data_IF_651664812581
#
_entry.id   IF_651664812581
#
_cell.length_a   1.000
_cell.length_b   1.000
_cell.length_c   1.000
_cell.angle_alpha   90.00
_cell.angle_beta   90.00
_cell.angle_gamma   90.00
#
_symmetry.space_group_name_H-M   'P 1'
#
loop_
_entity.id
_entity.type
_entity.pdbx_description
1 polymer ?
#
# COMPACT_ATOMS: atom_id res chain seq x y z
N UNK A 1 -7.19 21.51 -10.55
CA UNK A 1 -7.32 21.69 -12.05
C UNK A 1 -7.84 20.64 -12.91
N UNK A 2 -8.37 19.95 -12.55
CA UNK A 2 -8.93 19.04 -13.41
C UNK A 2 -10.31 19.90 -14.29
N UNK A 3 -11.29 20.35 -13.11
CA UNK A 3 -12.25 21.02 -12.93
C UNK A 3 -12.03 22.39 -13.91
N UNK A 4 -10.80 23.18 -13.63
CA UNK A 4 -10.99 24.26 -14.72
C UNK A 4 -10.46 23.88 -16.27
N UNK A 5 -9.38 22.22 -16.50
CA UNK A 5 -9.24 22.08 -18.06
C UNK A 5 -10.84 21.50 -18.48
N UNK A 6 -11.43 20.64 -17.44
CA UNK A 6 -12.86 20.31 -18.53
C UNK A 6 -13.63 21.86 -18.66
N UNK A 7 -14.04 22.52 -17.86
CA UNK A 7 -14.42 24.03 -17.94
C UNK A 7 -14.26 24.72 -18.86
N UNK A 8 -12.78 24.89 -19.25
CA UNK A 8 -12.04 25.31 -20.80
C UNK A 8 -12.46 24.30 -21.57
N UNK A 9 -12.40 23.39 -21.96
CA UNK A 9 -12.68 22.17 -22.96
C UNK A 9 -13.95 22.40 -23.46
N UNK A 10 -15.21 22.35 -22.76
CA UNK A 10 -16.24 22.53 -22.76
C UNK A 10 -16.56 23.95 -23.65
N UNK A 11 -16.35 24.94 -22.85
CA UNK A 11 -16.13 26.40 -23.23
C UNK A 11 -15.56 26.40 -24.83
N UNK A 12 -14.42 25.67 -25.14
CA UNK A 12 -13.69 26.44 -26.12
C UNK A 12 -14.94 25.59 -27.23
N UNK A 13 -14.96 24.14 -27.10
CA UNK A 13 -15.63 23.55 -28.12
C UNK A 13 -17.35 24.28 -28.45
N UNK A 14 -17.59 24.79 -27.85
CA UNK A 14 -19.07 25.06 -27.75
C UNK A 14 -19.28 26.54 -28.12
N UNK A 15 -18.04 27.51 -27.87
CA UNK A 15 -17.82 28.97 -28.39
C UNK A 15 -17.94 29.07 -29.80
N UNK A 16 -17.90 27.87 -30.82
CA UNK A 16 -17.42 28.00 -32.32
C UNK A 16 -16.20 28.55 -32.79
N UNK A 17 -15.40 28.62 -32.03
CA UNK A 17 -13.83 29.25 -32.52
C UNK A 17 -12.69 28.47 -33.18
N UNK A 18 -13.54 27.04 -32.99
CA UNK A 18 -12.69 26.10 -33.68
C UNK A 18 -12.79 26.30 -34.88
N UNK A 19 -14.20 26.57 -35.16
CA UNK A 19 -14.84 26.65 -36.54
C UNK A 19 -14.80 27.49 -37.38
N UNK A 20 -15.02 28.66 -36.60
CA UNK A 20 -15.25 30.07 -37.58
C UNK A 20 -14.08 31.05 -37.06
N UNK A 21 -12.95 30.98 -35.91
CA UNK A 21 -12.27 32.23 -35.76
C UNK A 21 -12.78 32.90 -34.80
N UNK A 22 -12.44 34.47 -35.42
CA UNK A 22 -12.72 35.32 -34.44
C UNK A 22 -14.29 35.70 -34.95
N UNK A 23 -14.63 35.57 -36.31
CA UNK A 23 -15.84 36.09 -36.68
C UNK A 23 -17.51 35.61 -36.23
N UNK A 24 -17.34 34.17 -35.95
CA UNK A 24 -18.71 33.40 -35.01
C UNK A 24 -18.27 33.00 -33.65
N UNK A 25 -17.56 33.43 -33.01
CA UNK A 25 -17.18 33.48 -31.85
C UNK A 25 -18.90 34.26 -30.96
N UNK A 26 -19.11 32.79 -29.99
CA UNK A 26 -20.22 32.68 -29.12
C UNK A 26 -19.51 32.27 -27.74
N UNK A 27 -19.65 33.34 -27.02
CA UNK A 27 -19.32 32.70 -25.56
C UNK A 27 -20.02 32.61 -24.56
N UNK A 28 -21.35 33.18 -25.05
CA UNK A 28 -22.56 32.94 -24.15
C UNK A 28 -23.48 31.90 -24.42
N UNK A 29 -22.68 30.93 -25.43
CA UNK A 29 -23.52 29.38 -25.86
C UNK A 29 -22.17 28.62 -24.65
N UNK A 30 -20.95 29.11 -25.24
CA UNK A 30 -20.11 28.41 -24.67
C UNK A 30 -20.06 28.08 -23.11
N UNK A 31 -20.26 29.46 -22.15
CA UNK A 31 -20.79 29.21 -20.87
C UNK A 31 -21.79 28.79 -20.52
N UNK A 32 -23.27 28.39 -21.26
CA UNK A 32 -24.33 27.67 -21.04
C UNK A 32 -24.12 26.55 -21.16
N UNK A 33 -23.57 26.16 -22.18
CA UNK A 33 -22.65 24.84 -22.05
C UNK A 33 -22.14 24.11 -20.98
N UNK A 34 -20.76 24.84 -20.38
CA UNK A 34 -20.71 24.98 -18.78
C UNK A 34 -21.10 24.77 -17.96
N UNK A 35 -21.97 25.83 -17.88
CA UNK A 35 -22.83 25.48 -16.17
C UNK A 35 -24.22 24.40 -16.99
N UNK A 36 -24.46 24.14 -17.58
CA UNK A 36 -25.67 23.38 -17.78
C UNK A 36 -24.80 21.72 -17.97
N UNK A 37 -23.70 21.20 -18.52
CA UNK A 37 -23.05 19.98 -18.18
C UNK A 37 -22.18 19.92 -16.73
N UNK A 38 -21.64 21.32 -16.22
CA UNK A 38 -20.70 21.37 -15.37
C UNK A 38 -21.03 21.22 -13.77
N UNK A 39 -22.58 22.13 -13.86
CA UNK A 39 -22.83 22.67 -12.47
C UNK A 39 -23.20 21.46 -11.80
N UNK A 40 -24.31 20.40 -12.65
CA UNK A 40 -24.95 19.12 -11.98
C UNK A 40 -23.32 18.24 -11.51
N UNK A 41 -22.59 18.33 -12.32
CA UNK A 41 -21.42 17.27 -12.05
C UNK A 41 -21.08 17.50 -10.52
N UNK A 42 -20.59 19.58 -10.80
CA UNK A 42 -19.72 19.42 -9.43
C UNK A 42 -20.86 19.03 -8.27
N UNK A 43 -21.94 19.24 -8.51
CA UNK A 43 -22.96 19.02 -7.20
C UNK A 43 -22.85 17.78 -6.86
N UNK A 44 -22.88 16.59 -8.03
CA UNK A 44 -22.64 15.35 -7.71
C UNK A 44 -21.27 14.90 -7.12
N UNK A 45 -20.18 15.54 -7.39
CA UNK A 45 -18.81 15.24 -7.06
C UNK A 45 -18.82 15.75 -5.30
N UNK A 46 -19.65 17.09 -5.24
CA UNK A 46 -19.49 17.48 -3.64
C UNK A 46 -20.70 16.82 -2.80
N UNK A 47 -21.74 16.11 -3.16
CA UNK A 47 -22.33 15.13 -2.89
C UNK A 47 -21.81 13.86 -2.19
N UNK A 48 -21.45 13.39 -3.18
CA UNK A 48 -20.32 12.29 -3.07
C UNK A 48 -19.39 12.46 -2.59
N UNK A 49 -19.06 13.18 -2.15
CA UNK A 49 -18.00 13.33 -1.17
C UNK A 49 -18.10 13.78 -0.08
N UNK A 50 -19.55 14.08 0.39
CA UNK A 50 -20.46 14.66 1.34
C UNK A 50 -20.75 13.19 2.23
N UNK A 51 -21.19 12.12 1.20
CA UNK A 51 -21.62 10.82 1.68
C UNK A 51 -20.78 10.06 1.96
N UNK A 52 -19.62 10.38 0.98
CA UNK A 52 -18.16 9.02 2.10
C UNK A 52 -18.16 10.28 3.92
N UNK A 53 -17.91 11.07 3.69
CA UNK A 53 -17.93 12.08 4.55
C UNK A 53 -18.58 11.81 5.87
N UNK A 54 -19.87 12.09 5.56
CA UNK A 54 -20.79 11.06 6.56
C UNK A 54 -20.82 9.76 6.83
N UNK A 55 -20.91 8.93 6.10
CA UNK A 55 -20.38 7.48 6.26
C UNK A 55 -19.61 7.25 7.19
N UNK A 56 -19.18 7.89 7.80
CA UNK A 56 -17.38 8.13 8.41
C UNK A 56 -16.20 6.59 7.72
N UNK A 57 -16.30 7.00 6.08
CA UNK A 57 -15.04 6.12 5.57
C UNK A 57 -13.85 6.70 5.45
N UNK A 58 -12.73 6.28 5.63
CA UNK A 58 -11.64 6.84 5.63
C UNK A 58 -11.22 7.65 4.16
N UNK A 59 -11.25 8.39 3.95
CA UNK A 59 -10.47 9.05 2.21
C UNK A 59 -9.10 8.49 2.80
N UNK A 60 -8.56 7.77 1.76
CA UNK A 60 -7.33 7.03 1.49
C UNK A 60 -6.75 7.86 0.18
N UNK A 61 -5.65 8.12 0.09
CA UNK A 61 -5.12 9.14 -1.38
C UNK A 61 -5.83 8.11 -2.78
N UNK A 62 -6.01 7.22 -2.36
CA UNK A 62 -7.13 6.55 -3.66
C UNK A 62 -8.61 7.27 -4.35
N UNK A 63 -8.96 7.86 -3.02
CA UNK A 63 -10.38 8.30 -3.23
C UNK A 63 -10.32 9.66 -3.63
N UNK A 64 -9.12 10.32 -3.77
CA UNK A 64 -8.92 11.58 -4.58
C UNK A 64 -9.38 11.64 -6.12
N UNK A 65 -9.17 10.11 -6.88
CA UNK A 65 -9.20 9.73 -8.24
C UNK A 65 -10.60 10.20 -8.36
N UNK A 66 -11.84 9.35 -7.56
CA UNK A 66 -13.04 10.05 -7.91
C UNK A 66 -13.73 10.97 -8.33
N UNK A 67 -13.20 12.16 -7.63
CA UNK A 67 -13.51 13.45 -8.16
C UNK A 67 -13.73 13.87 -9.74
N UNK A 68 -12.13 13.34 -9.97
CA UNK A 68 -12.17 13.67 -11.87
C UNK A 68 -12.54 12.73 -12.66
N UNK A 69 -12.84 11.39 -12.03
CA UNK A 69 -13.95 10.32 -12.67
C UNK A 69 -15.20 10.66 -12.98
N UNK A 70 -15.80 10.88 -11.85
CA UNK A 70 -17.49 11.57 -11.47
C UNK A 70 -17.50 12.90 -12.23
N UNK A 71 -16.39 13.45 -12.45
CA UNK A 71 -16.67 15.00 -13.10
C UNK A 71 -16.59 14.48 -14.93
N UNK A 72 -15.82 13.23 -15.27
CA UNK A 72 -15.57 13.27 -17.06
C UNK A 72 -17.05 12.27 -17.29
N UNK A 73 -17.55 12.09 -16.26
CA UNK A 73 -18.70 10.83 -16.55
C UNK A 73 -20.18 12.12 -16.85
N UNK A 74 -20.10 12.64 -15.61
CA UNK A 74 -21.28 13.79 -15.55
C UNK A 74 -21.32 14.43 -16.83
N UNK A 75 -20.52 15.07 -17.17
CA UNK A 75 -20.03 16.09 -18.02
C UNK A 75 -21.07 15.47 -19.20
N UNK A 76 -20.07 14.02 -19.64
CA UNK A 76 -20.16 13.19 -20.75
C UNK A 76 -21.82 13.19 -20.72
N UNK A 77 -22.08 12.84 -19.58
CA UNK A 77 -24.04 11.98 -19.96
C UNK A 77 -25.20 14.15 -19.88
N UNK A 78 -24.37 14.69 -19.26
CA UNK A 78 -24.80 16.44 -19.62
C UNK A 78 -24.60 16.54 -21.51
N UNK A 79 -23.60 16.68 -21.81
CA UNK A 79 -23.28 16.58 -23.47
C UNK A 79 -24.04 15.83 -24.44
N UNK A 80 -24.61 14.20 -23.82
CA UNK A 80 -24.96 13.88 -24.59
C UNK A 80 -26.68 14.22 -24.78
N UNK A 81 -27.28 14.51 -23.64
CA UNK A 81 -28.69 14.96 -23.00
C UNK A 81 -28.47 16.28 -24.08
N UNK A 82 -28.17 17.24 -23.98
CA UNK A 82 -27.93 18.94 -24.67
C UNK A 82 -28.09 18.54 -26.32
N UNK A 83 -26.81 17.75 -26.41
CA UNK A 83 -26.43 17.33 -28.28
C UNK A 83 -27.78 16.88 -28.77
N UNK A 84 -28.32 16.17 -28.18
CA UNK A 84 -29.45 15.48 -28.30
C UNK A 84 -30.60 16.54 -28.60
N UNK A 85 -30.47 17.20 -27.29
CA UNK A 85 -31.94 18.06 -27.69
C UNK A 85 -31.78 18.82 -28.56
N UNK A 86 -30.55 19.22 -29.12
CA UNK A 86 -30.13 20.42 -29.85
C UNK A 86 -30.50 19.99 -31.50
N UNK A 87 -30.78 18.74 -31.62
CA UNK A 87 -30.59 18.00 -33.01
C UNK A 87 -32.03 17.70 -33.13
N UNK A 88 -32.71 17.68 -32.05
CA UNK A 88 -34.35 17.56 -32.27
C UNK A 88 -35.34 18.56 -32.48
N UNK A 89 -36.66 18.59 -33.53
CA UNK A 89 -37.38 19.72 -34.14
C UNK A 89 -38.43 19.82 -32.75
N UNK A 90 -39.30 20.69 -33.25
CA UNK A 90 -39.97 21.01 -32.68
C UNK A 90 -40.38 22.11 -31.68
N UNK A 91 -41.37 22.08 -30.16
CA UNK A 91 -41.56 22.97 -29.04
C UNK A 91 -40.12 22.04 -28.44
N UNK A 92 -39.79 23.44 -27.67
CA UNK A 92 -38.65 23.44 -26.48
C UNK A 92 -39.16 21.89 -25.45
N UNK A 93 -40.30 21.60 -25.13
CA UNK A 93 -40.74 20.31 -24.06
C UNK A 93 -41.06 19.44 -25.25
N UNK A 94 -41.34 19.26 -26.39
CA UNK A 94 -40.89 18.23 -27.31
C UNK A 94 -39.96 17.79 -27.48
N UNK A 95 -38.50 18.86 -27.65
CA UNK A 95 -37.23 17.81 -27.73
C UNK A 95 -36.63 17.12 -26.93
N UNK A 96 -36.85 17.88 -25.90
CA UNK A 96 -36.69 17.57 -24.48
C UNK A 96 -37.05 16.44 -23.98
N UNK A 97 -38.49 16.13 -24.28
CA UNK A 97 -39.06 14.85 -23.89
C UNK A 97 -38.44 13.55 -25.17
N UNK A 98 -38.32 13.77 -26.21
CA UNK A 98 -37.48 12.83 -27.29
C UNK A 98 -36.11 12.84 -27.03
N UNK A 99 -35.25 13.67 -26.30
CA UNK A 99 -33.66 13.45 -25.98
C UNK A 99 -33.98 12.52 -24.88
N UNK A 100 -34.74 12.95 -23.10
CA UNK A 100 -34.85 12.09 -22.85
C UNK A 100 -35.21 10.68 -22.37
N UNK A 101 -36.18 10.41 -23.82
CA UNK A 101 -37.06 8.85 -24.09
C UNK A 101 -36.19 8.25 -24.84
N UNK A 102 -35.00 9.00 -25.50
CA UNK A 102 -33.83 8.17 -26.36
C UNK A 102 -32.38 7.81 -25.56
N UNK A 103 -31.91 9.15 -25.81
CA UNK A 103 -30.50 9.66 -25.11
C UNK A 103 -30.53 9.11 -23.70
N UNK A 104 -31.55 9.47 -22.99
CA UNK A 104 -31.46 9.31 -21.40
C UNK A 104 -31.44 7.94 -21.01
N UNK A 105 -32.22 7.15 -21.94
CA UNK A 105 -32.03 5.14 -21.94
C UNK A 105 -30.99 4.79 -21.88
N UNK A 106 -29.94 5.44 -22.80
CA UNK A 106 -28.75 5.25 -23.48
C UNK A 106 -27.86 5.58 -22.03
N UNK A 107 -28.31 6.78 -21.48
CA UNK A 107 -27.17 7.11 -20.11
C UNK A 107 -26.97 6.50 -19.34
N UNK A 108 -28.71 5.90 -19.00
CA UNK A 108 -29.26 4.41 -17.56
C UNK A 108 -28.47 3.81 -18.17
N UNK A 109 -28.65 2.64 -19.16
CA UNK A 109 -27.64 1.82 -19.08
C UNK A 109 -26.31 1.63 -19.14
N UNK A 110 -25.89 3.38 -19.64
CA UNK A 110 -24.30 2.94 -19.22
C UNK A 110 -23.93 3.46 -18.07
N UNK A 111 -24.69 3.88 -17.13
CA UNK A 111 -24.52 4.41 -15.65
C UNK A 111 -24.58 2.87 -14.97
N UNK A 112 -26.17 2.08 -15.05
CA UNK A 112 -25.80 0.69 -15.05
C UNK A 112 -24.55 -0.25 -14.91
N UNK A 113 -23.91 -0.13 -16.53
CA UNK A 113 -22.55 -0.82 -16.68
C UNK A 113 -21.59 -0.31 -16.02
N UNK A 114 -21.56 0.51 -15.60
CA UNK A 114 -20.24 1.59 -15.15
C UNK A 114 -20.26 1.54 -13.74
N UNK A 115 -21.45 1.17 -12.88
CA UNK A 115 -21.87 0.73 -11.36
C UNK A 115 -21.17 -0.50 -11.40
N UNK A 116 -22.06 -1.47 -12.16
CA UNK A 116 -21.28 -2.59 -12.07
C UNK A 116 -20.00 -3.13 -12.04
N UNK A 117 -19.29 -2.40 -13.22
CA UNK A 117 -18.05 -2.06 -13.05
C UNK A 117 -17.41 -2.17 -11.96
N UNK A 118 -17.44 -0.75 -11.19
CA UNK A 118 -16.68 -0.14 -10.00
C UNK A 118 -17.06 -1.03 -8.93
N UNK A 119 -18.62 -1.64 -8.58
CA UNK A 119 -18.66 -2.67 -7.85
C UNK A 119 -18.43 -3.62 -7.52
N UNK A 120 -17.47 -4.09 -8.78
CA UNK A 120 -16.74 -5.51 -9.02
C UNK A 120 -15.50 -5.17 -7.95
N UNK A 121 -15.20 -3.85 -7.45
CA UNK A 121 -13.78 -3.49 -6.91
C UNK A 121 -13.64 -4.10 -5.87
N UNK A 122 -14.98 -4.31 -5.05
CA UNK A 122 -15.72 -4.41 -3.77
C UNK A 122 -15.20 -5.47 -3.05
N UNK A 123 -15.10 -6.78 -4.54
CA UNK A 123 -14.81 -8.42 -4.35
C UNK A 123 -13.06 -8.17 -4.39
N UNK A 124 -12.51 -7.35 -4.44
CA UNK A 124 -10.76 -7.06 -4.14
C UNK A 124 -10.31 -7.42 -3.01
N UNK A 125 -9.24 -8.19 -2.44
CA UNK A 125 -8.69 -8.30 -1.06
C UNK A 125 -7.78 -7.03 -0.80
N UNK A 126 -8.27 -5.93 -1.05
CA UNK A 126 -7.68 -4.45 -0.99
C UNK A 126 -8.65 -3.20 -0.48
N UNK A 127 -8.17 -3.46 0.72
CA UNK A 127 -9.33 -1.69 1.64
C UNK A 127 -9.33 -0.73 0.40
N UNK A 128 -8.49 -0.39 -0.04
CA UNK A 128 -7.93 1.44 -0.91
C UNK A 128 -8.82 1.03 -1.86
N UNK A 129 -8.93 -0.01 -2.66
CA UNK A 129 -9.91 0.02 -3.70
C UNK A 129 -10.85 -0.94 -3.58
N UNK A 130 -11.32 -1.38 -2.63
CA UNK A 130 -12.76 -1.48 -1.91
C UNK A 130 -13.77 -0.31 -1.96
N UNK A 131 -12.62 0.74 -1.26
CA UNK A 131 -13.42 1.89 -0.91
C UNK A 131 -13.43 2.89 -2.34
N UNK A 132 -12.31 3.13 -3.27
CA UNK A 132 -12.70 3.70 -4.68
C UNK A 132 -13.87 2.65 -4.88
N UNK A 133 -14.03 1.44 -5.58
CA UNK A 133 -15.30 0.85 -5.57
C UNK A 133 -16.71 1.26 -4.96
N UNK A 134 -16.57 1.38 -4.21
CA UNK A 134 -18.14 1.77 -3.36
C UNK A 134 -18.16 3.18 -3.83
N UNK A 135 -17.65 4.25 -2.99
CA UNK A 135 -16.95 5.56 -3.78
C UNK A 135 -17.70 5.89 -5.31
N UNK A 136 -17.17 5.19 -6.22
CA UNK A 136 -17.67 5.61 -7.83
C UNK A 136 -18.71 4.95 -7.82
N UNK A 137 -19.18 3.76 -7.58
CA UNK A 137 -20.55 2.98 -7.76
C UNK A 137 -21.43 3.89 -7.23
N UNK A 138 -21.10 4.54 -6.22
CA UNK A 138 -22.20 5.31 -5.31
C UNK A 138 -22.44 6.94 -6.17
N UNK A 139 -21.53 6.97 -6.28
CA UNK A 139 -21.16 8.44 -6.96
C UNK A 139 -21.66 8.37 -8.61
N UNK A 140 -21.76 7.26 -9.13
CA UNK A 140 -22.39 7.26 -10.54
C UNK A 140 -23.55 7.44 -10.46
N UNK A 141 -24.39 6.41 -9.45
CA UNK A 141 -25.66 6.85 -9.33
C UNK A 141 -26.17 8.15 -8.82
N UNK A 142 -25.08 9.48 -7.98
CA UNK A 142 -25.73 10.39 -7.93
C UNK A 142 -25.53 11.66 -9.05
N UNK A 143 -24.87 11.03 -9.79
CA UNK A 143 -24.39 11.91 -11.14
C UNK A 143 -25.68 11.99 -12.01
N UNK A 144 -25.57 10.36 -12.06
CA UNK A 144 -26.74 10.32 -13.57
C UNK A 144 -28.44 10.75 -12.84
N UNK A 145 -28.54 10.31 -11.21
CA UNK A 145 -30.06 11.22 -10.90
C UNK A 145 -29.49 12.57 -11.12
N UNK A 146 -28.49 13.68 -10.63
CA UNK A 146 -28.18 14.84 -10.74
C UNK A 146 -28.13 15.39 -12.22
N UNK A 147 -27.92 14.70 -13.17
CA UNK A 147 -27.80 14.81 -14.51
C UNK A 147 -29.07 14.35 -15.15
N UNK A 148 -29.70 13.61 -14.70
CA UNK A 148 -31.35 13.59 -15.01
C UNK A 148 -32.24 14.88 -15.00
N UNK A 149 -32.05 14.94 -13.73
CA UNK A 149 -33.05 16.32 -12.96
C UNK A 149 -32.48 17.52 -13.28
N UNK A 150 -31.00 18.58 -13.58
CA UNK A 150 -30.86 19.17 -13.11
C UNK A 150 -30.50 19.93 -14.86
N UNK A 151 -29.68 18.84 -15.84
CA UNK A 151 -29.36 19.31 -17.16
C UNK A 151 -30.85 19.83 -17.78
N UNK A 152 -31.55 19.16 -18.02
CA UNK A 152 -32.95 19.02 -18.93
C UNK A 152 -33.52 20.84 -17.99
N UNK A 153 -33.64 21.10 -16.89
CA UNK A 153 -34.12 22.36 -16.63
C UNK A 153 -33.21 23.30 -16.48
N UNK A 154 -31.94 23.36 -16.46
CA UNK A 154 -31.11 23.90 -16.86
C UNK A 154 -30.96 24.43 -18.57
N UNK A 155 -31.15 23.45 -19.06
CA UNK A 155 -31.06 23.63 -20.80
C UNK A 155 -32.46 24.19 -21.18
N UNK A 156 -33.78 24.14 -20.63
CA UNK A 156 -35.06 24.53 -21.03
C UNK A 156 -34.78 26.18 -20.65
N UNK A 157 -34.29 25.91 -19.41
CA UNK A 157 -33.92 27.73 -18.91
C UNK A 157 -33.28 28.92 -19.33
N UNK A 158 -31.98 27.97 -19.75
CA UNK A 158 -30.74 28.81 -20.51
C UNK A 158 -31.34 28.88 -21.90
N UNK A 159 -32.34 28.15 -22.48
CA UNK A 159 -32.72 28.18 -23.65
C UNK A 159 -31.42 28.49 -24.60
N UNK A 160 -30.71 27.05 -24.63
CA UNK A 160 -29.68 26.27 -25.27
C UNK A 160 -29.82 26.53 -26.72
N UNK A 161 -29.00 26.69 -27.94
CA UNK A 161 -29.53 26.86 -29.77
C UNK A 161 -28.35 25.96 -30.27
N UNK A 162 -29.15 25.42 -31.17
CA UNK A 162 -28.08 23.73 -32.34
C UNK A 162 -26.82 24.96 -32.53
N UNK A 163 -25.74 24.71 -32.84
CA UNK A 163 -25.04 24.44 -33.26
C UNK A 163 -24.69 25.12 -34.64
N UNK A 164 -24.40 25.89 -35.14
CA UNK A 164 -24.62 26.13 -36.74
C UNK A 164 -23.62 25.54 -37.77
N UNK A 165 -22.25 24.70 -37.16
CA UNK A 165 -21.41 24.78 -38.18
C UNK A 165 -21.02 23.11 -38.07
N UNK A 166 -20.49 22.71 -39.74
CA UNK A 166 -20.79 21.28 -39.82
C UNK A 166 -19.55 20.95 -39.31
N UNK A 167 -19.48 19.28 -38.78
CA UNK A 167 -17.93 18.91 -38.00
C UNK A 167 -16.91 19.23 -39.09
N UNK A 168 -15.81 19.70 -37.75
CA UNK A 168 -14.43 19.56 -38.66
C UNK A 168 -14.21 18.41 -39.92
N UNK A 169 -13.72 19.23 -41.00
CA UNK A 169 -13.12 17.98 -41.98
C UNK A 169 -12.25 16.89 -41.29
N UNK A 170 -11.56 17.12 -40.73
CA UNK A 170 -10.40 15.87 -39.90
C UNK A 170 -11.63 14.80 -39.48
N UNK A 171 -12.65 14.87 -38.52
CA UNK A 171 -14.14 13.67 -38.40
C UNK A 171 -14.60 13.62 -39.96
N UNK A 172 -14.44 14.23 -40.36
CA UNK A 172 -15.28 13.25 -41.66
C UNK A 172 -14.21 12.15 -42.19
N UNK A 173 -12.51 12.23 -42.65
CA UNK A 173 -12.00 11.51 -42.83
C UNK A 173 -11.95 10.19 -42.03
N UNK A 174 -11.63 10.39 -40.75
CA UNK A 174 -12.04 9.70 -39.82
C UNK A 174 -13.19 8.49 -39.74
N UNK A 175 -14.18 8.69 -39.73
CA UNK A 175 -15.30 8.37 -39.87
C UNK A 175 -15.26 7.72 -41.66
N UNK A 176 -14.94 8.35 -42.60
CA UNK A 176 -14.97 7.40 -43.76
C UNK A 176 -13.85 6.21 -43.98
N UNK A 177 -12.77 6.30 -43.21
CA UNK A 177 -12.00 4.94 -43.51
C UNK A 177 -12.37 3.65 -42.99
N UNK A 178 -12.65 3.67 -41.60
CA UNK A 178 -13.56 2.29 -41.30
C UNK A 178 -15.32 2.02 -41.92
N UNK A 179 -15.84 3.10 -42.23
CA UNK A 179 -16.92 2.72 -43.45
C UNK A 179 -16.62 1.88 -44.68
N UNK A 180 -15.69 2.67 -45.34
CA UNK A 180 -15.16 2.33 -46.70
C UNK A 180 -14.69 1.04 -47.06
N UNK A 181 -13.89 1.19 -45.54
CA UNK A 181 -12.86 0.01 -45.52
C UNK A 181 -12.73 -1.11 -44.31
N UNK A 182 -14.36 -1.42 -43.95
CA UNK A 182 -14.02 -1.99 -42.45
C UNK A 182 -13.54 -2.97 -42.25
N UNK A 183 -12.73 -4.18 -43.35
CA UNK A 183 -12.16 -5.63 -43.07
C UNK A 183 -11.05 -4.92 -42.83
N UNK A 184 -10.53 -3.89 -43.22
CA UNK A 184 -9.06 -3.94 -43.18
C UNK A 184 -8.70 -3.17 -41.88
N UNK A 185 -9.13 -1.82 -41.70
CA UNK A 185 -9.50 -1.11 -40.52
C UNK A 185 -9.37 -2.81 -38.85
N UNK A 186 -10.37 -3.59 -39.08
CA UNK A 186 -10.58 -4.68 -38.09
C UNK A 186 -8.88 -5.42 -37.99
N UNK A 187 -8.28 -5.32 -39.27
CA UNK A 187 -7.69 -6.70 -39.22
C UNK A 187 -6.25 -5.53 -38.54
N UNK A 188 -6.15 -4.43 -38.74
CA UNK A 188 -4.98 -4.00 -38.33
C UNK A 188 -5.15 -3.45 -36.71
N UNK A 189 -6.75 -3.85 -36.13
CA UNK A 189 -6.45 -3.28 -34.60
C UNK A 189 -6.61 -5.18 -34.08
N UNK A 190 -6.84 -6.02 -34.86
CA UNK A 190 -6.53 -7.83 -34.65
C UNK A 190 -4.78 -7.49 -34.46
N UNK A 191 -4.32 -7.26 -35.22
CA UNK A 191 -2.65 -7.29 -35.53
C UNK A 191 -2.38 -6.33 -34.74
N UNK A 192 -2.48 -4.98 -33.89
CA UNK A 192 -2.58 -4.43 -33.02
C UNK A 192 -2.37 -5.07 -31.59
N UNK A 193 -3.51 -5.72 -31.67
CA UNK A 193 -3.74 -6.67 -30.45
C UNK A 193 -3.03 -7.21 -29.81
N UNK A 194 -2.79 -7.99 -30.78
CA UNK A 194 -1.81 -9.62 -30.99
C UNK A 194 -0.21 -8.84 -30.67
N UNK A 195 -0.08 -7.81 -31.47
CA UNK A 195 1.41 -7.68 -31.14
C UNK A 195 1.50 -7.09 -30.12
N UNK A 196 0.93 -6.02 -29.22
CA UNK A 196 0.77 -5.97 -27.36
C UNK A 196 0.42 -6.90 -26.77
N UNK A 197 -0.36 -8.09 -27.08
CA UNK A 197 -0.36 -9.04 -26.14
C UNK A 197 0.84 -9.78 -26.28
N UNK A 198 1.64 -10.34 -27.10
CA UNK A 198 2.90 -10.73 -27.33
C UNK A 198 4.26 -9.67 -26.60
N UNK A 199 3.73 -8.94 -26.82
CA UNK A 199 5.21 -7.84 -26.70
C UNK A 199 5.10 -6.95 -25.24
N UNK A 200 3.92 -7.12 -25.07
CA UNK A 200 3.24 -6.02 -23.79
C UNK A 200 3.29 -7.17 -22.17
N UNK A 201 3.23 -8.02 -22.41
CA UNK A 201 3.05 -9.47 -21.57
C UNK A 201 4.39 -9.58 -20.70
N UNK A 202 5.26 -9.44 -21.84
CA UNK A 202 6.88 -9.85 -21.87
C UNK A 202 7.53 -8.96 -20.89
N UNK A 203 7.30 -7.55 -21.10
CA UNK A 203 7.62 -6.51 -20.49
C UNK A 203 7.11 -5.43 -19.51
N UNK A 204 5.81 -6.17 -18.42
CA UNK A 204 4.97 -5.77 -17.83
C UNK A 204 5.53 -6.17 -16.51
N UNK A 205 6.59 -5.22 -15.55
CA UNK A 205 6.67 -6.00 -14.40
C UNK A 205 5.41 -5.15 -13.57
N UNK A 206 4.88 -5.58 -12.55
CA UNK A 206 4.87 -5.11 -11.15
C UNK A 206 5.44 -4.45 -10.51
N UNK A 207 5.62 -3.30 -10.69
CA UNK A 207 6.21 -2.29 -9.78
C UNK A 207 5.45 -1.18 -9.38
N UNK A 208 5.13 -1.58 -8.23
CA UNK A 208 4.72 -0.72 -7.07
C UNK A 208 5.73 -0.21 -5.81
N UNK A 209 6.08 1.37 -6.50
CA UNK A 209 7.02 1.89 -5.63
C UNK A 209 6.17 2.91 -4.98
N UNK A 210 5.89 2.29 -3.34
CA UNK A 210 5.04 3.26 -2.99
C UNK A 210 5.82 4.29 -2.06
N UNK A 211 6.91 4.65 -2.26
CA UNK A 211 7.61 5.97 -1.75
C UNK A 211 7.73 6.73 -3.29
N UNK A 212 7.76 6.23 -4.55
CA UNK A 212 7.99 7.05 -5.90
C UNK A 212 6.08 7.39 -5.54
N UNK A 213 5.34 6.90 -5.50
CA UNK A 213 3.86 7.30 -5.07
C UNK A 213 3.52 8.53 -4.20
N UNK A 214 5.00 8.85 -3.02
CA UNK A 214 4.96 9.94 -2.66
C UNK A 214 4.63 11.71 -3.32
N UNK A 215 4.17 12.44 -2.73
CA UNK A 215 4.73 13.99 -3.54
C UNK A 215 6.37 14.44 -3.30
N UNK A 216 6.99 14.41 -4.78
CA UNK A 216 8.37 14.52 -4.99
C UNK A 216 8.47 15.87 -4.36
N UNK A 217 9.66 16.35 -3.73
CA UNK A 217 10.31 17.95 -3.15
C UNK A 217 9.23 17.89 -1.40
N UNK A 218 8.90 17.22 -1.17
CA UNK A 218 8.40 16.86 0.61
C UNK A 218 9.32 16.44 1.45
N UNK A 219 9.99 17.17 2.41
CA UNK A 219 11.12 17.10 3.07
C UNK A 219 11.12 15.96 3.87
N UNK A 220 9.44 15.04 4.49
CA UNK A 220 9.34 13.98 4.77
C UNK A 220 9.58 13.03 3.87
N UNK A 221 9.67 13.11 2.39
CA UNK A 221 9.88 11.70 1.47
C UNK A 221 11.16 11.94 0.89
N UNK A 222 11.78 13.18 1.30
CA UNK A 222 13.62 13.35 0.81
C UNK A 222 14.32 12.57 2.15
N UNK A 223 13.94 13.28 3.04
CA UNK A 223 14.50 12.13 4.23
C UNK A 223 14.62 10.41 4.52
N UNK A 224 12.97 10.43 4.08
CA UNK A 224 12.66 8.55 4.28
C UNK A 224 14.11 8.00 3.04
N UNK A 225 13.32 8.81 1.48
CA UNK A 225 14.80 8.16 0.51
C UNK A 225 15.97 8.17 0.96
N UNK A 226 16.75 9.41 2.02
CA UNK A 226 17.91 9.60 2.24
C UNK A 226 18.18 8.43 3.07
N UNK A 227 17.43 8.26 3.99
CA UNK A 227 17.02 6.89 5.17
C UNK A 227 17.32 5.56 5.01
N UNK A 228 16.37 5.58 3.49
CA UNK A 228 16.35 4.14 3.27
C UNK A 228 17.70 3.99 2.45
N UNK A 229 18.61 5.03 1.80
CA UNK A 229 19.59 5.04 1.15
C UNK A 229 20.77 4.65 1.60
N UNK A 230 20.87 5.43 3.08
CA UNK A 230 22.13 5.68 3.71
C UNK A 230 22.16 4.41 4.81
N UNK A 231 21.13 3.99 4.96
CA UNK A 231 21.19 2.98 5.95
C UNK A 231 20.34 1.72 5.38
N UNK A 232 20.45 1.15 4.39
CA UNK A 232 19.98 0.05 3.58
C UNK A 232 18.34 -0.54 4.78
N UNK A 233 17.56 0.58 5.04
CA UNK A 233 16.09 0.13 5.84
C UNK A 233 15.02 1.18 5.13
N UNK A 234 14.14 0.39 6.09
CA UNK A 234 12.63 1.67 5.81
C UNK A 234 11.81 0.53 5.44
N UNK A 235 11.13 -0.82 4.97
CA UNK A 235 10.69 -1.71 5.00
C UNK A 235 11.06 -2.83 6.47
N UNK A 236 9.91 -3.10 7.05
CA UNK A 236 10.16 -4.05 8.60
C UNK A 236 9.51 -5.16 8.23
N UNK A 237 10.07 -6.20 7.99
CA UNK A 237 9.63 -7.67 8.08
C UNK A 237 9.94 -8.45 9.63
N UNK A 238 9.27 -9.39 9.83
CA UNK A 238 9.40 -10.06 11.16
C UNK A 238 9.24 -11.41 10.98
N UNK A 239 10.32 -11.98 11.50
CA UNK A 239 10.17 -13.55 11.53
C UNK A 239 9.94 -14.26 12.89
N UNK A 240 8.74 -14.51 12.92
CA UNK A 240 8.12 -14.94 14.72
C UNK A 240 8.97 -16.09 14.64
N UNK A 241 9.37 -16.63 16.25
CA UNK A 241 9.95 -18.11 16.64
C UNK A 241 9.44 -18.48 17.74
N UNK A 242 9.13 -19.29 17.42
CA UNK A 242 8.78 -20.11 18.99
C UNK A 242 9.71 -21.33 19.40
N UNK A 243 10.44 -20.48 20.70
CA UNK A 243 11.11 -21.12 21.32
C UNK A 243 11.85 -21.40 22.57
N UNK A 244 11.79 -21.46 23.45
CA UNK A 244 11.95 -21.09 25.08
C UNK A 244 12.93 -20.37 25.29
N UNK A 245 13.72 -19.66 26.02
CA UNK A 245 14.73 -18.47 25.74
C UNK A 245 15.35 -18.50 27.08
N UNK A 246 14.88 -18.76 27.90
CA UNK A 246 15.14 -18.47 29.40
C UNK A 246 15.64 -20.06 29.88
N UNK A 247 15.01 -21.10 29.61
CA UNK A 247 15.14 -22.23 30.47
C UNK A 247 14.61 -22.64 31.22
N UNK A 248 12.86 -21.89 31.73
CA UNK A 248 12.29 -21.90 32.98
C UNK A 248 10.85 -23.05 31.71
N UNK A 249 11.15 -24.05 32.84
CA UNK A 249 11.30 -25.63 32.32
C UNK A 249 9.60 -25.32 32.01
N UNK A 250 8.56 -24.70 32.61
CA UNK A 250 6.77 -24.75 32.32
C UNK A 250 6.44 -25.20 30.97
N UNK A 251 7.17 -24.81 29.78
CA UNK A 251 6.28 -25.05 28.94
C UNK A 251 6.62 -26.25 27.93
N UNK A 252 5.81 -27.21 28.03
CA UNK A 252 5.58 -28.27 27.56
C UNK A 252 5.72 -28.48 25.82
N UNK A 253 5.38 -27.25 24.67
CA UNK A 253 5.13 -27.46 23.39
C UNK A 253 6.35 -26.72 22.71
N UNK A 254 7.47 -26.80 23.34
CA UNK A 254 8.45 -26.20 22.29
C UNK A 254 9.47 -26.94 22.35
N UNK A 255 9.54 -28.03 21.50
CA UNK A 255 9.91 -29.91 21.51
C UNK A 255 11.65 -29.63 21.73
N UNK A 256 12.56 -28.33 22.14
CA UNK A 256 13.74 -28.45 22.34
C UNK A 256 13.85 -27.45 24.11
N UNK A 257 14.48 -28.40 25.13
CA UNK A 257 14.08 -27.59 26.33
C UNK A 257 15.93 -27.11 26.81
N UNK A 258 16.27 -26.67 25.85
CA UNK A 258 17.73 -25.71 25.73
C UNK A 258 17.51 -24.60 25.19
N UNK A 259 17.90 -23.52 26.11
CA UNK A 259 18.06 -22.19 25.67
C UNK A 259 19.03 -22.24 24.87
N UNK A 260 19.88 -22.34 25.54
CA UNK A 260 21.64 -21.89 24.36
C UNK A 260 21.63 -22.40 22.95
N UNK A 261 21.06 -24.11 22.95
CA UNK A 261 21.08 -24.21 21.64
C UNK A 261 20.08 -23.55 20.89
N UNK A 262 18.89 -22.98 21.45
CA UNK A 262 17.34 -22.53 20.89
C UNK A 262 18.24 -20.96 20.19
N UNK A 263 19.14 -20.56 20.95
CA UNK A 263 19.45 -18.63 21.12
C UNK A 263 20.87 -19.31 19.68
N UNK A 264 21.47 -20.21 19.74
CA UNK A 264 22.34 -20.24 18.82
C UNK A 264 21.60 -21.12 17.44
N UNK A 265 20.63 -21.53 16.88
CA UNK A 265 19.78 -21.89 16.15
C UNK A 265 19.16 -20.65 15.18
N UNK A 266 18.68 -19.31 16.17
CA UNK A 266 18.15 -18.26 16.17
C UNK A 266 19.21 -17.44 15.45
N UNK A 267 20.74 -17.29 16.04
CA UNK A 267 22.29 -16.63 15.94
C UNK A 267 22.01 -17.26 14.26
N UNK A 268 21.99 -18.54 13.91
CA UNK A 268 22.52 -19.15 12.43
C UNK A 268 21.23 -18.73 11.58
N UNK A 269 19.93 -18.47 12.05
CA UNK A 269 19.11 -18.19 11.01
C UNK A 269 19.21 -16.59 10.83
N UNK A 270 19.88 -16.01 11.84
CA UNK A 270 19.89 -14.10 11.11
C UNK A 270 21.24 -14.15 10.76
N UNK A 271 22.01 -14.92 10.62
CA UNK A 271 23.25 -14.92 9.82
C UNK A 271 22.81 -14.93 8.83
N UNK A 272 22.06 -16.66 8.46
CA UNK A 272 21.47 -17.02 7.17
C UNK A 272 20.54 -15.55 6.28
N UNK A 273 20.00 -15.02 7.25
CA UNK A 273 18.31 -14.09 6.61
C UNK A 273 19.81 -12.27 6.04
N UNK A 274 20.93 -11.99 6.81
CA UNK A 274 21.76 -11.32 6.73
C UNK A 274 22.35 -11.73 5.59
N UNK A 275 22.40 -12.87 4.89
CA UNK A 275 22.95 -13.20 3.33
C UNK A 275 22.11 -13.06 2.33
N UNK A 276 20.58 -12.31 2.61
CA UNK A 276 20.11 -12.36 1.66
C UNK A 276 19.90 -10.95 1.07
N UNK A 277 19.81 -10.59 -0.32
CA UNK A 277 20.23 -9.74 -0.53
C UNK A 277 19.19 -8.21 -0.61
N UNK A 278 19.78 -7.19 -0.16
CA UNK A 278 18.88 -6.17 0.27
C UNK A 278 18.34 -6.71 1.83
N UNK A 279 18.32 -7.19 2.63
CA UNK A 279 18.41 -7.30 3.98
C UNK A 279 19.41 -6.94 5.07
N UNK A 280 18.39 -6.66 6.10
CA UNK A 280 19.67 -6.64 7.40
C UNK A 280 18.50 -7.18 8.60
N UNK A 281 19.08 -8.65 9.36
CA UNK A 281 18.34 -9.18 10.67
C UNK A 281 19.13 -8.74 11.52
N UNK A 282 17.91 -8.23 12.43
CA UNK A 282 18.40 -7.87 14.24
C UNK A 282 17.70 -9.19 14.91
N UNK A 283 17.86 -9.75 16.01
CA UNK A 283 17.13 -10.79 16.61
C UNK A 283 18.27 -10.25 18.45
N UNK A 284 17.42 -10.45 19.75
CA UNK A 284 17.98 -10.59 20.74
C UNK A 284 19.38 -10.96 21.34
N UNK A 285 20.11 -11.89 19.86
CA UNK A 285 21.30 -12.52 20.20
C UNK A 285 22.10 -11.79 19.87
N UNK A 286 21.91 -10.76 18.57
CA UNK A 286 22.51 -9.20 18.38
C UNK A 286 22.82 -8.55 19.80
N UNK A 287 21.83 -8.19 20.62
CA UNK A 287 22.36 -7.56 21.87
C UNK A 287 22.79 -8.37 22.77
N UNK A 288 22.83 -9.72 22.98
CA UNK A 288 23.54 -10.28 23.63
C UNK A 288 25.08 -10.40 23.40
N UNK A 289 25.51 -10.44 21.94
CA UNK A 289 26.71 -9.90 21.28
C UNK A 289 27.50 -8.93 21.25
N UNK A 290 26.37 -7.56 21.44
CA UNK A 290 27.35 -6.28 21.56
C UNK A 290 27.35 -5.48 23.52
N UNK A 291 26.14 -6.73 23.82
CA UNK A 291 26.02 -6.29 25.78
C UNK A 291 27.48 -6.92 25.96
N UNK A 292 28.39 -6.26 26.56
CA UNK A 292 29.06 -6.35 27.66
C UNK A 292 29.14 -6.58 29.30
N UNK A 293 29.80 -7.38 29.78
CA UNK A 293 29.11 -7.80 31.13
C UNK A 293 29.64 -7.02 32.06
N UNK A 294 30.73 -6.48 31.77
CA UNK A 294 31.44 -5.85 32.91
C UNK A 294 30.99 -4.32 33.25
N UNK A 295 30.29 -3.42 32.13
CA UNK A 295 29.38 -2.44 32.51
C UNK A 295 27.98 -2.75 32.89
N UNK A 296 27.66 -4.04 32.82
CA UNK A 296 26.03 -4.46 33.23
C UNK A 296 25.81 -4.68 34.34
N UNK A 297 26.18 -5.76 35.22
CA UNK A 297 26.90 -6.49 36.23
C UNK A 297 27.06 -5.61 37.12
N UNK A 298 26.54 -5.39 37.98
CA UNK A 298 26.58 -4.80 39.54
C UNK A 298 27.08 -5.98 40.32
N UNK A 299 28.55 -5.54 40.61
CA UNK A 299 29.53 -6.99 41.53
C UNK A 299 28.75 -6.92 42.48
N UNK A 300 27.54 -5.77 43.50
CA UNK A 300 27.38 -5.77 44.37
C UNK A 300 26.01 -6.37 44.77
N UNK A 301 25.52 -6.91 43.60
CA UNK A 301 23.85 -6.93 42.87
C UNK A 301 24.34 -8.36 43.04
N UNK A 302 25.10 -9.15 42.20
CA UNK A 302 25.42 -10.35 42.19
C UNK A 302 26.44 -11.36 43.13
N UNK A 303 26.93 -10.53 44.00
CA UNK A 303 27.08 -10.84 45.56
C UNK A 303 26.39 -10.93 46.23
N UNK A 304 25.19 -10.04 46.56
CA UNK A 304 24.08 -10.43 47.77
C UNK A 304 23.64 -11.36 47.67
N UNK A 305 23.31 -12.07 45.74
CA UNK A 305 22.74 -12.89 45.53
C UNK A 305 22.90 -14.37 45.98
N UNK A 306 24.49 -14.04 45.73
CA UNK A 306 25.40 -15.64 45.95
C UNK A 306 24.95 -15.50 47.37
N UNK A 307 25.21 -15.01 48.37
CA UNK A 307 25.45 -14.79 49.99
C UNK A 307 24.19 -15.46 50.36
N UNK A 308 22.76 -15.04 49.52
CA UNK A 308 21.75 -15.21 50.39
C UNK A 308 20.62 -16.33 50.35
N UNK A 309 21.40 -16.87 49.05
CA UNK A 309 20.33 -18.37 48.82
C UNK A 309 21.81 -19.48 48.95
N UNK A 310 21.35 -20.05 48.76
CA UNK A 310 22.04 -22.02 48.83
C UNK A 310 21.57 -21.99 47.89
N UNK A 311 22.67 -21.66 46.61
CA UNK A 311 22.95 -21.90 45.12
C UNK A 311 23.31 -23.52 44.91
N UNK A 312 23.28 -23.79 43.77
CA UNK A 312 23.94 -25.21 43.61
C UNK A 312 25.18 -24.56 43.52
N UNK A 313 26.64 -25.57 42.88
CA UNK A 313 28.20 -25.55 43.02
C UNK A 313 28.30 -24.73 41.98
N UNK A 314 27.90 -25.23 40.53
CA UNK A 314 28.15 -24.74 39.40
C UNK A 314 27.66 -23.47 39.06
N UNK A 315 26.77 -22.87 39.66
CA UNK A 315 25.74 -21.23 39.86
C UNK A 315 27.24 -20.35 40.66
N UNK A 316 27.35 -21.14 41.88
CA UNK A 316 28.43 -20.08 42.55
C UNK A 316 29.69 -19.93 41.67
N UNK A 317 29.87 -21.19 41.09
CA UNK A 317 31.20 -20.41 40.19
C UNK A 317 31.43 -20.08 39.49
N UNK A 318 30.16 -19.97 39.01
CA UNK A 318 29.66 -19.49 37.50
C UNK A 318 30.03 -17.72 38.27
N UNK A 319 28.87 -17.40 39.14
CA UNK A 319 28.93 -16.20 39.74
C UNK A 319 30.09 -15.66 40.78
N UNK A 320 31.17 -16.15 40.84
CA UNK A 320 32.32 -16.42 41.17
C UNK A 320 33.43 -15.47 40.14
N UNK A 321 33.38 -16.08 39.00
CA UNK A 321 33.86 -15.96 37.76
C UNK A 321 33.31 -14.56 37.06
N UNK A 322 32.29 -14.48 37.50
CA UNK A 322 31.30 -12.80 36.84
C UNK A 322 32.20 -11.65 37.30
N UNK A 323 32.09 -12.24 38.98
CA UNK A 323 32.76 -11.09 39.86
C UNK A 323 34.10 -10.43 39.84
N UNK A 324 34.79 -11.94 39.04
CA UNK A 324 36.20 -11.89 38.80
C UNK A 324 36.35 -10.37 37.12
N UNK A 325 36.24 -9.68 37.39
CA UNK A 325 36.19 -8.41 36.32
C UNK A 325 37.25 -8.30 34.87
N UNK A 326 38.63 -9.14 35.90
CA UNK A 326 39.59 -9.36 35.09
C UNK A 326 39.34 -10.32 33.62
N UNK A 327 38.74 -11.31 34.07
CA UNK A 327 38.44 -12.79 33.30
C UNK A 327 37.30 -11.97 32.29
N UNK A 328 36.31 -11.14 32.08
CA UNK A 328 35.08 -11.26 31.86
C UNK A 328 34.93 -9.54 30.64
N UNK A 329 36.11 -8.76 31.32
CA UNK A 329 36.32 -7.70 31.11
C UNK A 329 35.88 -7.23 29.27
N UNK A 330 36.23 -7.95 28.58
CA UNK A 330 36.32 -7.87 27.23
C UNK A 330 35.23 -9.01 26.35
N UNK A 331 34.61 -9.55 27.51
CA UNK A 331 33.67 -10.57 26.94
C UNK A 331 31.78 -10.38 27.14
N UNK A 332 31.51 -10.83 25.78
CA UNK A 332 30.33 -10.39 25.46
C UNK A 332 29.16 -11.44 26.18
N UNK A 333 27.82 -11.42 26.62
CA UNK A 333 26.93 -12.26 26.99
C UNK A 333 27.11 -13.65 26.00
N UNK A 334 27.19 -13.44 25.19
CA UNK A 334 27.23 -14.54 23.93
C UNK A 334 28.11 -15.36 24.19
N UNK A 335 29.28 -14.56 24.17
CA UNK A 335 30.72 -15.23 24.57
C UNK A 335 30.81 -16.40 25.56
N UNK A 336 30.41 -15.64 26.54
CA UNK A 336 29.87 -16.78 28.04
C UNK A 336 29.06 -17.83 27.38
N UNK A 337 27.95 -17.44 27.26
CA UNK A 337 27.06 -18.36 26.74
C UNK A 337 27.27 -19.47 25.83
N UNK A 338 28.16 -19.15 24.58
CA UNK A 338 28.63 -20.24 23.73
C UNK A 338 29.87 -20.74 23.70
N UNK A 339 30.85 -20.21 24.74
CA UNK A 339 32.01 -20.52 24.88
C UNK A 339 32.69 -20.64 26.04
N UNK A 340 31.50 -21.16 27.24
CA UNK A 340 31.71 -21.02 28.56
C UNK A 340 33.38 -21.63 28.76
N UNK A 341 34.13 -22.56 28.50
CA UNK A 341 35.38 -23.07 28.98
C UNK A 341 36.73 -22.01 28.93
N UNK A 342 36.23 -21.32 27.80
CA UNK A 342 37.61 -20.15 27.37
C UNK A 342 37.84 -18.93 28.30
N UNK A 343 36.11 -19.06 29.17
CA UNK A 343 36.07 -18.19 30.90
C UNK A 343 36.54 -18.84 32.12
N UNK A 344 36.47 -19.75 31.96
CA UNK A 344 36.82 -20.93 33.49
C UNK A 344 35.04 -21.28 33.60
N UNK A 345 34.32 -20.87 32.84
CA UNK A 345 32.92 -21.20 33.41
C UNK A 345 32.74 -22.82 33.56
N UNK A 346 31.32 -23.00 34.02
CA UNK A 346 31.07 -24.41 33.73
C UNK A 346 30.25 -24.65 32.72
N UNK A 347 30.15 -25.45 31.91
CA UNK A 347 29.50 -25.67 30.66
C UNK A 347 28.37 -26.19 30.88
N UNK A 348 27.95 -26.13 31.87
CA UNK A 348 26.49 -26.75 32.74
C UNK A 348 25.15 -26.16 32.03
N UNK A 349 23.96 -27.20 31.75
CA UNK A 349 22.87 -26.03 31.61
C UNK A 349 21.82 -25.11 32.76
N UNK A 350 22.42 -25.73 33.72
CA UNK A 350 22.50 -24.28 35.07
C UNK A 350 22.87 -23.43 35.01
N UNK A 351 24.38 -23.60 34.48
CA UNK A 351 25.24 -22.29 34.90
C UNK A 351 24.77 -21.15 33.49
N UNK A 352 24.37 -21.62 32.16
CA UNK A 352 23.92 -21.32 30.98
C UNK A 352 22.50 -20.57 31.44
N UNK A 353 21.30 -21.00 32.12
CA UNK A 353 20.29 -20.55 32.57
C UNK A 353 20.47 -19.69 33.30
N UNK A 354 21.60 -19.44 34.27
CA UNK A 354 21.88 -18.36 35.47
C UNK A 354 22.38 -17.25 34.20
N UNK A 355 23.55 -17.65 33.35
CA UNK A 355 23.84 -16.41 32.76
C UNK A 355 22.96 -15.90 31.82
N UNK A 356 22.03 -16.13 31.53
CA UNK A 356 20.48 -15.97 30.73
C UNK A 356 19.72 -14.72 31.57
N UNK A 357 19.40 -15.32 32.63
CA UNK A 357 18.88 -14.57 33.46
C UNK A 357 19.48 -13.48 34.02
N UNK A 358 20.89 -13.26 34.12
CA UNK A 358 21.74 -12.24 34.48
C UNK A 358 21.70 -11.10 33.72
N UNK A 359 21.43 -11.79 32.48
CA UNK A 359 21.56 -11.00 31.08
C UNK A 359 19.63 -10.22 30.71
N UNK A 360 18.95 -10.66 31.05
CA UNK A 360 17.96 -10.39 30.61
C UNK A 360 17.39 -9.60 31.83
N UNK A 361 17.91 -9.76 33.06
CA UNK A 361 17.79 -8.44 34.41
C UNK A 361 18.75 -7.38 33.63
N UNK A 362 19.73 -7.69 33.42
CA UNK A 362 20.89 -6.30 32.86
C UNK A 362 20.21 -5.22 31.74
N UNK A 363 19.38 -5.64 31.13
CA UNK A 363 18.12 -4.90 29.77
C UNK A 363 17.13 -4.39 30.52
N UNK A 364 16.50 -3.17 30.00
CA UNK A 364 15.10 -3.02 30.37
C UNK A 364 14.16 -3.52 29.77
N UNK A 365 13.23 -3.96 30.49
CA UNK A 365 12.00 -4.68 29.85
C UNK A 365 11.40 -4.16 28.88
N UNK A 366 11.20 -3.15 28.42
CA UNK A 366 11.04 -2.07 27.29
C UNK A 366 11.83 -2.85 25.91
N UNK A 367 13.24 -2.89 26.35
CA UNK A 367 14.63 -3.76 24.94
C UNK A 367 14.05 -4.93 24.99
N UNK A 368 13.23 -5.87 26.37
CA UNK A 368 13.64 -7.16 26.22
C UNK A 368 12.29 -7.35 25.32
N UNK A 369 11.73 -6.88 25.53
CA UNK A 369 9.69 -6.64 24.68
C UNK A 369 9.61 -6.66 23.44
N UNK A 370 10.70 -5.90 22.96
CA UNK A 370 10.73 -5.46 21.40
C UNK A 370 11.33 -7.28 21.26
N UNK A 371 11.91 -7.98 21.52
CA UNK A 371 12.57 -9.22 21.00
C UNK A 371 11.74 -10.38 21.31
N UNK A 372 11.63 -9.90 22.67
CA UNK A 372 10.95 -11.65 23.31
C UNK A 372 9.83 -10.81 23.88
N UNK A 373 8.21 -12.34 24.00
CA UNK A 373 7.51 -11.98 24.44
C UNK A 373 7.43 -12.45 26.48
N UNK A 374 6.51 -12.00 27.13
CA UNK A 374 6.47 -11.86 28.72
C UNK A 374 6.60 -13.19 29.08
N UNK A 375 6.02 -14.26 28.01
CA UNK A 375 6.37 -16.02 28.43
C UNK A 375 8.01 -16.51 28.21
N UNK A 376 8.36 -15.35 27.48
CA UNK A 376 9.76 -15.93 26.99
C UNK A 376 9.77 -17.37 25.92
N UNK A 377 8.99 -17.78 25.75
CA UNK A 377 8.62 -18.88 24.46
C UNK A 377 8.54 -18.60 23.37
N UNK A 378 8.83 -17.03 22.70
CA UNK A 378 8.34 -16.73 21.14
C UNK A 378 9.45 -15.28 21.42
N UNK A 379 10.48 -15.58 20.36
CA UNK A 379 11.44 -14.31 19.62
C UNK A 379 11.09 -13.78 18.56
N UNK A 380 11.19 -12.73 18.16
CA UNK A 380 10.89 -11.91 16.85
C UNK A 380 12.90 -11.75 16.64
N UNK A 381 12.88 -12.35 15.21
CA UNK A 381 13.98 -11.72 14.12
C UNK A 381 13.61 -10.23 13.17
N UNK A 382 13.87 -9.30 13.49
CA UNK A 382 13.36 -8.11 12.78
C UNK A 382 14.26 -8.23 11.15
N UNK A 383 13.88 -8.12 10.18
CA UNK A 383 14.40 -8.21 9.10
C UNK A 383 13.99 -6.55 8.18
N UNK A 384 14.98 -5.67 8.64
CA UNK A 384 14.77 -4.30 8.01
C UNK A 384 15.20 -4.43 6.21
N UNK A 385 14.64 -3.89 5.20
CA UNK A 385 14.90 -3.98 4.08
C UNK A 385 14.60 -2.64 3.70
N UNK A 386 15.60 -1.93 2.19
CA UNK A 386 15.18 -0.51 1.94
C UNK A 386 14.09 -0.59 1.26
N UNK A 387 13.08 0.43 0.91
CA UNK A 387 12.24 1.28 0.16
C UNK A 387 12.62 0.77 -1.37
N UNK A 388 13.17 -0.26 -1.95
CA UNK A 388 12.88 -1.21 -3.23
C UNK A 388 11.66 -1.17 -3.97
N UNK A 389 11.78 -1.18 -5.15
CA UNK A 389 10.22 -2.22 -5.81
C UNK A 389 9.83 -3.20 -5.59
N UNK A 390 8.07 -3.41 -5.65
CA UNK A 390 7.51 -4.58 -5.02
C UNK A 390 8.13 -5.67 -5.43
N UNK A 391 8.71 -5.91 -6.60
CA UNK A 391 9.19 -7.16 -6.66
C UNK A 391 10.20 -7.47 -6.65
N UNK A 392 11.24 -6.79 -6.30
CA UNK A 392 12.66 -7.13 -6.01
C UNK A 392 12.31 -7.42 -4.07
N UNK A 393 11.33 -6.54 -3.45
CA UNK A 393 11.29 -6.82 -1.93
C UNK A 393 10.55 -8.40 -1.85
N UNK A 394 9.91 -8.73 -2.77
CA UNK A 394 8.61 -9.45 -2.99
C UNK A 394 9.93 -10.89 -3.39
N UNK A 395 10.96 -10.73 -3.73
CA UNK A 395 12.10 -11.82 -3.95
C UNK A 395 12.76 -11.65 -2.61
N UNK A 396 13.29 -11.47 -1.91
CA UNK A 396 13.87 -11.06 -0.57
C UNK A 396 13.31 -11.42 0.36
N UNK A 397 12.07 -11.22 0.52
CA UNK A 397 10.63 -12.11 1.18
C UNK A 397 10.82 -13.38 0.89
N UNK A 398 10.14 -14.07 0.08
CA UNK A 398 10.78 -15.28 -0.58
C UNK A 398 12.03 -15.72 -0.10
N UNK A 399 12.87 -15.42 -0.10
CA UNK A 399 14.52 -15.72 0.38
C UNK A 399 14.46 -15.84 1.75
N UNK A 400 13.36 -15.37 2.72
CA UNK A 400 13.62 -15.00 4.10
C UNK A 400 12.81 -16.02 4.52
N UNK A 401 11.43 -16.25 3.75
CA UNK A 401 10.47 -17.23 4.10
C UNK A 401 11.14 -19.21 4.30
N UNK A 402 11.74 -18.87 2.70
CA UNK A 402 12.51 -19.92 2.20
C UNK A 402 13.58 -20.31 3.70
N UNK A 403 14.09 -19.39 4.04
CA UNK A 403 15.44 -19.55 5.26
C UNK A 403 14.59 -19.95 6.80
N UNK A 404 13.61 -19.42 7.13
CA UNK A 404 12.45 -19.60 8.23
C UNK A 404 11.91 -20.66 8.38
N UNK A 405 11.55 -21.61 6.71
CA UNK A 405 10.52 -22.41 6.77
C UNK A 405 11.28 -23.70 7.08
N UNK A 406 12.83 -23.37 6.46
CA UNK A 406 13.92 -24.34 6.58
C UNK A 406 14.36 -24.76 8.45
N UNK A 407 14.29 -23.69 8.63
CA UNK A 407 14.69 -23.80 10.14
C UNK A 407 13.93 -24.47 10.68
N UNK A 408 11.97 -24.35 10.26
CA UNK A 408 10.91 -25.08 10.99
C UNK A 408 11.26 -26.71 10.51
N UNK A 409 11.41 -27.10 9.63
CA UNK A 409 11.91 -28.10 8.91
C UNK A 409 12.78 -29.55 9.88
N UNK A 410 13.49 -28.17 10.34
CA UNK A 410 14.53 -29.34 11.02
C UNK A 410 13.84 -29.70 12.59
N UNK A 411 12.67 -29.11 13.46
CA UNK A 411 12.21 -29.27 14.13
C UNK A 411 11.06 -30.08 14.33
N UNK A 412 10.23 -30.22 12.89
CA UNK A 412 9.50 -30.73 12.47
C UNK A 412 10.29 -32.44 12.37
N UNK A 413 10.79 -32.68 12.70
CA UNK A 413 11.48 -34.29 12.15
C UNK A 413 10.60 -35.69 13.25
N UNK A 414 9.25 -35.67 13.00
CA UNK A 414 8.79 -36.07 13.53
C UNK A 414 7.26 -36.54 12.54
#
# INVERSE_FOLDING_TARGET
MAVVLVAIGLFVFHCDILQTGLTGFRPLQGLKVVIIAGLPTLCAVFCTLGIIGWSNYEVTMTVIIVGPILLALGVSYGLHITNRYAEEGGTKSEKMKASLSSTGKAVFLSAVTTVIGFISLVFTPMAPIQTVGIALSGGIVVVYVLTMFMVPNLTLLLDLRKPKHPPLRAFEVLVDLPVKRNVGVIAVFVLLILFSATIGQANVEENIDLLGMAPEGEDPVIKMKQYSSDFNAGQIGMVLIHANVTGDTNDQDTGNDDPAENLKRIDQLESKLNTVENTSAVSIVFLMKSTGIAPTVSGAQLYEFVNVTPLPDDIKETAEVLLNNEVTADASFWDLLIQPDNFGLPGTKQSQIFLLNVFYASITDETREIFINKDYDRTLIYVDMPFIPVADTAKSVEAVNQHADSFRSVDSGR
#
